data_IF_211106937768
#
_entry.id   IF_211106937768
#
_cell.length_a   1.000
_cell.length_b   1.000
_cell.length_c   1.000
_cell.angle_alpha   90.00
_cell.angle_beta   90.00
_cell.angle_gamma   90.00
#
_symmetry.space_group_name_H-M   'P 1'
#
loop_
_entity.id
_entity.type
_entity.pdbx_description
1 polymer ?
#
# COMPACT_ATOMS: atom_id res chain seq x y z
N UNK A 1 -12.52 9.18 -12.82
CA UNK A 1 -10.87 8.85 -12.68
C UNK A 1 -9.63 9.05 -13.85
N UNK A 2 -8.81 9.91 -13.47
CA UNK A 2 -7.36 9.97 -14.47
C UNK A 2 -6.47 9.06 -14.06
N UNK A 3 -5.52 8.21 -15.49
CA UNK A 3 -4.36 7.65 -15.15
C UNK A 3 -3.37 8.24 -15.35
N UNK A 4 -2.39 9.31 -14.87
CA UNK A 4 -1.01 9.80 -14.99
C UNK A 4 0.28 8.62 -15.08
N UNK A 5 0.39 8.17 -16.04
CA UNK A 5 1.94 7.30 -16.48
C UNK A 5 3.00 8.39 -15.46
N UNK A 6 3.75 7.21 -15.09
CA UNK A 6 5.30 7.63 -14.37
C UNK A 6 6.18 7.70 -15.98
N UNK A 7 7.13 8.13 -15.53
CA UNK A 7 8.50 7.97 -16.77
C UNK A 7 9.13 6.44 -17.19
N UNK A 8 9.27 5.33 -16.49
CA UNK A 8 9.83 4.72 -16.25
C UNK A 8 8.84 3.16 -15.60
N UNK A 9 8.14 3.71 -14.39
CA UNK A 9 6.97 2.94 -13.97
C UNK A 9 6.33 3.52 -12.58
N UNK A 10 5.05 2.87 -12.62
CA UNK A 10 3.65 3.60 -11.86
C UNK A 10 2.89 4.39 -12.91
N UNK A 11 2.02 4.63 -11.84
CA UNK A 11 0.92 5.63 -12.62
C UNK A 11 0.72 6.14 -11.36
N UNK A 12 0.11 7.84 -11.19
CA UNK A 12 -0.82 8.20 -10.33
C UNK A 12 -2.32 8.72 -10.72
N UNK A 13 -3.16 7.88 -10.11
CA UNK A 13 -4.64 7.58 -10.38
C UNK A 13 -4.54 9.12 -9.18
N UNK A 14 -6.01 9.80 -9.48
CA UNK A 14 -7.01 10.73 -9.64
C UNK A 14 -8.32 10.23 -10.26
N UNK A 15 -8.87 11.36 -9.21
CA UNK A 15 -10.76 11.29 -9.36
C UNK A 15 -11.40 10.14 -8.70
N UNK A 16 -10.82 9.74 -8.28
CA UNK A 16 -11.40 8.19 -7.58
C UNK A 16 -11.19 8.51 -5.73
N UNK A 17 -12.47 8.27 -4.82
CA UNK A 17 -12.67 8.54 -3.65
C UNK A 17 -12.24 7.22 -2.87
N UNK A 18 -11.41 6.69 -2.33
CA UNK A 18 -11.26 4.97 -1.45
C UNK A 18 -11.97 4.92 -0.75
N UNK A 19 -12.19 5.83 0.24
CA UNK A 19 -13.31 6.02 1.28
C UNK A 19 -14.84 5.70 1.32
N UNK A 20 -15.19 5.44 -0.29
CA UNK A 20 -16.68 5.38 -0.62
C UNK A 20 -16.08 3.84 -1.87
N UNK A 21 -17.08 3.29 -1.73
CA UNK A 21 -17.55 2.02 -2.75
C UNK A 21 -17.31 2.81 -4.10
N UNK A 22 -16.05 1.64 -4.40
CA UNK A 22 -15.35 1.85 -5.67
C UNK A 22 -16.54 0.66 -6.64
N UNK A 23 -16.67 1.10 -7.79
CA UNK A 23 -17.56 0.38 -8.87
C UNK A 23 -16.93 -0.61 -9.31
N UNK A 24 -17.25 -1.79 -10.07
CA UNK A 24 -16.83 -2.95 -10.41
C UNK A 24 -15.82 -2.44 -11.84
N UNK A 25 -16.48 -1.46 -12.53
CA UNK A 25 -15.82 -0.75 -14.06
C UNK A 25 -14.74 0.14 -13.56
N UNK A 26 -14.69 1.03 -12.09
CA UNK A 26 -13.46 1.55 -11.43
C UNK A 26 -12.40 0.70 -11.45
N UNK A 27 -12.87 -0.17 -10.66
CA UNK A 27 -12.12 -1.37 -10.67
C UNK A 27 -11.35 -2.28 -11.45
N UNK A 28 -11.96 -2.15 -12.21
CA UNK A 28 -11.27 -2.89 -13.76
C UNK A 28 -10.15 -1.85 -14.18
N UNK A 29 -10.36 -1.07 -14.74
CA UNK A 29 -9.71 0.19 -14.72
C UNK A 29 -8.38 0.44 -13.74
N UNK A 30 -8.56 0.37 -12.70
CA UNK A 30 -7.34 -0.13 -11.64
C UNK A 30 -6.51 -1.19 -11.89
N UNK A 31 -7.26 -2.30 -11.64
CA UNK A 31 -6.48 -4.00 -12.20
C UNK A 31 -5.56 -3.58 -13.42
N UNK A 32 -6.17 -2.77 -14.74
CA UNK A 32 -5.82 -2.82 -15.77
C UNK A 32 -4.20 -2.08 -15.79
N UNK A 33 -4.22 -0.76 -14.96
CA UNK A 33 -3.66 0.47 -15.04
C UNK A 33 -2.31 -0.41 -13.79
N UNK A 34 -2.67 -0.77 -12.49
CA UNK A 34 -1.86 -2.23 -12.08
C UNK A 34 -0.90 -2.85 -13.29
N UNK A 35 -1.12 -3.90 -13.68
CA UNK A 35 -1.23 -4.71 -14.77
C UNK A 35 0.13 -4.06 -16.04
N UNK A 36 -0.63 -3.01 -16.27
CA UNK A 36 0.41 -1.77 -17.30
C UNK A 36 1.60 -1.32 -16.76
N UNK A 37 1.34 -0.65 -15.37
CA UNK A 37 2.02 0.23 -14.88
C UNK A 37 3.05 -0.49 -13.65
N UNK A 38 2.71 -1.41 -13.09
CA UNK A 38 3.40 -2.14 -12.04
C UNK A 38 3.20 -1.37 -10.65
N UNK A 39 2.55 -0.28 -10.73
CA UNK A 39 2.78 0.43 -9.32
C UNK A 39 1.77 1.43 -9.19
N UNK A 40 0.99 2.01 -8.63
CA UNK A 40 -0.29 3.03 -8.33
C UNK A 40 -0.17 3.61 -7.22
N UNK A 41 -0.18 5.19 -7.18
CA UNK A 41 -0.47 6.04 -6.37
C UNK A 41 -1.93 6.60 -6.44
N UNK A 42 -2.81 6.39 -5.25
CA UNK A 42 -4.26 6.68 -5.12
C UNK A 42 -2.86 8.56 -4.48
N UNK A 43 -2.75 9.67 -4.50
CA UNK A 43 -2.83 10.51 -3.69
C UNK A 43 -4.13 11.00 -2.85
N UNK A 44 -3.90 11.67 -1.30
CA UNK A 44 -4.71 12.08 -0.86
C UNK A 44 -6.09 11.61 -0.17
N UNK A 45 -5.58 10.32 -0.05
CA UNK A 45 -6.81 9.10 0.21
C UNK A 45 -6.42 9.45 1.78
N UNK A 46 -7.80 9.77 2.63
CA UNK A 46 -7.60 9.45 3.86
C UNK A 46 -8.98 8.50 4.23
N UNK A 47 -7.95 7.16 4.91
CA UNK A 47 -8.79 5.82 4.73
C UNK A 47 -9.38 5.73 6.38
N UNK A 48 -10.61 5.13 7.00
CA UNK A 48 -10.30 4.64 8.16
C UNK A 48 -9.90 2.78 7.99
N UNK A 49 -9.94 2.50 8.73
CA UNK A 49 -8.98 1.04 8.94
C UNK A 49 -10.41 -0.06 8.05
N UNK A 50 -11.37 0.25 7.98
CA UNK A 50 -12.67 -1.11 7.19
C UNK A 50 -12.19 -0.36 5.69
N UNK A 51 -12.58 1.06 5.72
CA UNK A 51 -12.69 1.64 4.67
C UNK A 51 -11.45 0.90 3.50
N UNK A 52 -9.82 0.68 4.15
CA UNK A 52 -8.57 0.29 3.58
C UNK A 52 -8.63 -0.86 3.43
N UNK A 53 -9.16 -1.85 4.41
CA UNK A 53 -9.27 -3.20 4.17
C UNK A 53 -10.80 -3.97 3.31
N UNK A 54 -11.54 -3.19 3.18
CA UNK A 54 -12.63 -3.07 2.18
C UNK A 54 -12.00 -3.24 0.24
N UNK A 55 -11.21 -1.54 0.50
CA UNK A 55 -10.23 -1.77 -0.84
C UNK A 55 -9.28 -2.49 -1.22
N UNK A 56 -8.76 -3.13 -0.26
CA UNK A 56 -7.72 -4.43 -0.36
C UNK A 56 -8.59 -5.77 -0.94
N UNK A 57 -9.39 -5.86 -0.17
CA UNK A 57 -10.71 -7.09 -0.70
C UNK A 57 -10.96 -7.22 -2.23
N UNK A 58 -11.03 -5.62 -2.42
CA UNK A 58 -11.43 -5.94 -4.02
C UNK A 58 -10.39 -6.82 -4.93
N UNK A 59 -9.02 -7.02 -4.51
CA UNK A 59 -8.18 -7.68 -4.99
C UNK A 59 -7.81 -9.58 -5.12
N UNK A 60 -8.55 -9.81 -3.85
CA UNK A 60 -8.97 -10.89 -3.43
C UNK A 60 -8.87 -11.07 -1.90
N UNK A 61 -8.61 -12.32 -1.43
CA UNK A 61 -8.73 -12.46 -0.33
C UNK A 61 -7.33 -11.79 0.89
N UNK A 62 -7.15 -11.22 2.05
CA UNK A 62 -6.43 -10.67 2.35
C UNK A 62 -5.83 -11.91 3.38
N UNK A 63 -4.34 -11.37 3.17
CA UNK A 63 -3.47 -12.29 3.89
C UNK A 63 -3.36 -11.72 4.98
N UNK A 64 -3.21 -12.56 5.98
CA UNK A 64 -2.37 -12.46 7.31
C UNK A 64 -1.13 -12.69 7.71
N UNK A 65 -0.22 -11.84 7.76
CA UNK A 65 0.94 -11.68 7.74
C UNK A 65 1.57 -12.10 8.83
N UNK A 66 2.67 -12.95 8.83
CA UNK A 66 3.44 -13.78 10.15
C UNK A 66 3.89 -13.12 11.46
N UNK A 67 4.27 -11.26 10.76
CA UNK A 67 4.79 -10.45 11.53
C UNK A 67 3.37 -10.53 12.66
N UNK A 68 2.43 -10.89 13.05
CA UNK A 68 1.26 -10.75 13.42
C UNK A 68 1.03 -10.27 14.90
N UNK A 69 2.02 -9.57 15.45
CA UNK A 69 2.28 -8.53 16.92
C UNK A 69 1.87 -7.46 16.05
N UNK A 70 1.94 -6.57 15.10
CA UNK A 70 1.65 -5.50 15.07
C UNK A 70 0.45 -5.13 13.97
N UNK A 71 -0.08 -6.23 14.43
CA UNK A 71 -1.71 -6.13 13.62
C UNK A 71 -2.90 -5.08 14.02
N UNK A 72 -3.26 -4.08 13.25
CA UNK A 72 -4.64 -3.08 13.62
C UNK A 72 -5.74 -3.81 14.64
N UNK A 73 -6.02 -3.24 15.88
CA UNK A 73 -7.06 -3.86 16.57
C UNK A 73 -8.82 -4.24 15.99
N UNK A 74 -8.81 -5.35 15.53
CA UNK A 74 -9.78 -5.70 15.00
C UNK A 74 -9.94 -5.96 13.42
N UNK A 75 -8.75 -5.68 12.37
CA UNK A 75 -8.46 -6.12 11.38
C UNK A 75 -7.02 -7.16 11.33
N UNK A 76 -6.85 -8.70 11.67
CA UNK A 76 -5.82 -9.09 11.82
C UNK A 76 -4.72 -9.44 10.07
N UNK A 77 -5.52 -8.64 9.39
CA UNK A 77 -5.10 -8.18 7.82
C UNK A 77 -4.09 -7.00 7.21
N UNK A 78 -4.85 -5.83 8.41
CA UNK A 78 -3.84 -4.77 8.41
C UNK A 78 -2.51 -4.43 9.45
N UNK A 79 -1.30 -4.67 9.10
CA UNK A 79 -0.06 -4.38 9.52
C UNK A 79 0.26 -2.93 10.07
N UNK A 80 0.79 -2.58 10.97
CA UNK A 80 0.78 -1.52 11.30
C UNK A 80 2.88 -1.63 11.06
N UNK A 81 2.82 -0.29 10.30
CA UNK A 81 4.42 0.05 10.22
C UNK A 81 4.74 1.21 10.54
N UNK A 82 5.70 1.30 11.56
CA UNK A 82 5.76 2.37 12.15
C UNK A 82 6.89 2.47 13.53
N UNK A 83 7.63 3.47 13.08
CA UNK A 83 8.81 3.30 14.19
C UNK A 83 8.48 4.47 15.54
N UNK A 84 7.53 4.75 15.24
CA UNK A 84 7.16 5.15 16.58
C UNK A 84 7.25 4.58 17.95
N UNK A 85 7.15 5.06 19.00
CA UNK A 85 6.79 4.41 20.45
C UNK A 85 5.45 5.28 21.10
N UNK A 86 4.66 4.15 21.83
CA UNK A 86 3.80 5.27 22.70
C UNK A 86 4.06 3.94 24.10
N UNK A 87 4.13 5.08 25.02
CA UNK A 87 4.65 4.94 26.32
C UNK A 87 5.48 3.69 26.71
N UNK A 88 6.14 4.29 25.76
CA UNK A 88 7.72 3.11 25.48
C UNK A 88 7.75 1.75 24.98
N UNK A 89 6.59 1.96 24.35
CA UNK A 89 6.26 0.42 23.52
C UNK A 89 6.45 1.15 22.02
N UNK A 90 7.17 -0.08 20.96
CA UNK A 90 6.82 0.31 19.57
C UNK A 90 5.39 -0.28 19.41
N UNK A 91 4.75 1.08 18.23
CA UNK A 91 3.58 1.12 18.28
C UNK A 91 3.18 0.32 16.96
N UNK A 92 4.27 -0.47 16.02
CA UNK A 92 4.24 -1.06 14.66
C UNK A 92 5.96 -1.59 14.60
N UNK A 93 5.89 -2.21 13.41
CA UNK A 93 7.31 -2.71 12.88
C UNK A 93 8.05 -1.63 12.39
N UNK A 94 9.16 -1.21 13.18
CA UNK A 94 9.91 -0.24 12.93
C UNK A 94 10.86 -0.06 11.85
N UNK A 95 11.30 -1.28 11.39
CA UNK A 95 12.56 -1.57 10.55
C UNK A 95 12.17 -2.17 8.99
N UNK A 96 10.66 -2.34 8.69
CA UNK A 96 10.29 -3.24 7.48
C UNK A 96 10.83 -2.47 6.73
N UNK A 97 11.28 -3.33 5.30
CA UNK A 97 11.35 -2.40 3.85
C UNK A 97 12.77 -2.34 4.04
N UNK A 98 13.95 -2.43 4.62
CA UNK A 98 15.28 -1.82 4.70
C UNK A 98 16.37 -1.83 3.29
N UNK A 99 15.81 -3.08 2.91
CA UNK A 99 16.47 -3.57 1.30
C UNK A 99 15.34 -3.74 0.46
N UNK A 100 16.54 -3.83 -0.88
CA UNK A 100 15.14 -4.15 -2.18
C UNK A 100 14.74 -5.84 -1.79
N UNK A 101 13.45 -6.41 -1.83
CA UNK A 101 12.82 -6.96 -1.69
C UNK A 101 11.46 -7.07 -2.80
N UNK A 102 10.83 -8.12 -2.67
CA UNK A 102 9.69 -8.99 -2.85
C UNK A 102 9.15 -9.43 -1.96
N UNK A 103 7.97 -8.55 -1.84
CA UNK A 103 6.99 -9.24 -0.57
C UNK A 103 6.15 -10.70 -0.87
N UNK A 104 6.02 -11.49 0.34
CA UNK A 104 5.14 -12.26 -0.35
C UNK A 104 6.16 -13.72 -0.91
N UNK A 105 7.22 -13.87 -1.39
CA UNK A 105 8.49 -14.40 -2.40
C UNK A 105 8.68 -15.98 -1.31
N UNK A 106 8.48 -16.08 -0.43
CA UNK A 106 8.44 -17.27 0.89
C UNK A 106 6.96 -17.70 0.72
N UNK A 107 5.88 -18.04 0.25
CA UNK A 107 4.84 -17.95 0.37
C UNK A 107 4.13 -18.81 -0.77
N UNK A 108 3.54 -19.91 -1.14
CA UNK A 108 3.48 -20.82 -2.44
C UNK A 108 2.19 -19.99 -2.91
N UNK A 109 1.35 -19.55 -2.64
CA UNK A 109 0.43 -18.26 -2.62
C UNK A 109 0.85 -16.80 -2.22
N UNK A 110 1.10 -16.09 -3.45
CA UNK A 110 1.89 -14.92 -3.93
C UNK A 110 0.49 -13.68 -4.25
N UNK A 111 0.56 -12.96 -3.20
CA UNK A 111 -0.49 -11.98 -3.12
C UNK A 111 -0.46 -10.88 -4.36
N UNK A 112 -1.04 -10.49 -5.03
CA UNK A 112 -1.52 -10.05 -6.13
C UNK A 112 -1.32 -8.66 -5.88
N UNK A 113 -1.40 -8.11 -5.39
CA UNK A 113 -0.66 -6.61 -4.79
C UNK A 113 -0.53 -6.74 -3.39
N UNK A 114 0.27 -5.52 -3.08
CA UNK A 114 0.11 -4.67 -1.69
C UNK A 114 -0.11 -3.66 -2.03
N UNK A 115 -0.81 -3.21 -0.42
CA UNK A 115 -1.31 -2.51 -0.67
C UNK A 115 -0.87 -1.53 0.66
N UNK A 116 0.16 -0.71 0.65
CA UNK A 116 0.02 0.18 1.78
C UNK A 116 -0.71 2.17 1.58
N UNK A 117 -1.08 2.49 3.11
CA UNK A 117 -1.56 3.51 3.27
C UNK A 117 -0.65 4.04 4.20
N UNK A 118 0.05 5.48 3.90
CA UNK A 118 0.85 6.40 4.53
C UNK A 118 -0.49 7.48 5.08
N UNK A 119 -0.15 6.86 6.15
CA UNK A 119 -0.83 8.03 7.33
C UNK A 119 -0.29 9.05 7.85
N UNK A 120 1.03 8.41 8.46
CA UNK A 120 2.25 10.25 8.41
C UNK A 120 3.11 10.02 7.76
N UNK A 121 4.08 11.10 6.88
CA UNK A 121 5.09 11.03 6.24
C UNK A 121 5.97 12.00 7.03
N UNK A 122 7.25 12.31 7.51
CA UNK A 122 7.35 12.65 8.24
C UNK A 122 8.09 13.80 7.52
N UNK A 123 8.77 15.01 7.67
CA UNK A 123 9.01 16.03 7.19
C UNK A 123 10.22 16.82 7.43
N UNK A 124 11.05 17.57 6.61
CA UNK A 124 12.09 18.56 7.40
C UNK A 124 11.43 19.64 6.55
N UNK A 125 11.31 20.92 7.00
CA UNK A 125 11.27 21.95 6.22
C UNK A 125 10.14 22.00 5.44
N UNK A 126 9.14 20.90 4.76
CA UNK A 126 8.37 20.93 4.27
C UNK A 126 8.55 19.61 3.40
N UNK A 127 9.83 19.41 3.74
CA UNK A 127 10.19 18.09 2.64
C UNK A 127 10.05 16.52 3.03
N UNK A 128 9.68 15.75 2.25
CA UNK A 128 9.45 14.17 2.92
C UNK A 128 10.47 13.71 3.24
N UNK A 129 10.80 12.86 4.03
CA UNK A 129 11.94 12.69 4.52
C UNK A 129 11.43 10.73 3.87
N UNK A 130 12.32 10.56 3.66
CA UNK A 130 12.26 8.98 2.85
C UNK A 130 11.50 9.03 2.00
N UNK A 131 11.59 7.91 1.01
CA UNK A 131 10.92 7.89 -0.28
C UNK A 131 10.66 6.32 -0.18
N UNK A 132 9.58 5.69 -0.65
CA UNK A 132 9.23 4.37 -1.39
C UNK A 132 10.00 4.13 -2.80
N UNK A 133 11.26 3.23 -3.14
CA UNK A 133 11.02 3.21 -4.09
C UNK A 133 10.76 1.81 -4.79
N UNK A 134 10.17 1.91 -5.93
CA UNK A 134 10.14 0.48 -6.39
C UNK A 134 11.09 -0.02 -8.14
N UNK A 135 11.41 -0.97 -8.54
CA UNK A 135 12.20 -1.48 -9.44
C UNK A 135 11.38 -2.39 -10.37
N UNK A 136 11.64 -1.75 -11.72
CA UNK A 136 11.07 -2.78 -12.38
C UNK A 136 12.01 -3.89 -12.48
N UNK A 137 11.67 -5.22 -12.25
CA UNK A 137 11.90 -6.06 -12.53
C UNK A 137 12.02 -7.14 -13.75
N UNK A 138 11.16 -6.03 -15.00
CA UNK A 138 10.78 -7.16 -16.06
C UNK A 138 11.60 -5.97 -17.43
N UNK A 139 11.96 -4.97 -16.61
CA UNK A 139 13.03 -3.92 -18.31
C UNK A 139 14.75 -4.49 -17.49
N UNK A 140 15.10 -4.17 -18.84
CA UNK A 140 16.70 -4.54 -18.59
C UNK A 140 17.66 -3.65 -17.69
#
# INVERSE_FOLDING_TARGET
>A
MKIHPGKALGARIEGVDLAQPVSDEAFKQILRALGEHGVLCFPGQRLETAQFARFGRMFGDLEINVANQFHEPGFPEVMVLSNMTAEGKPVGLGDAGQGWHTDMSYSREIALANVPHALKVPRRNGVPLGDTQFRNMHAP
#
